data_IF_748963335000
#
_entry.id   IF_748963335000
#
_cell.length_a   1.000
_cell.length_b   1.000
_cell.length_c   1.000
_cell.angle_alpha   90.00
_cell.angle_beta   90.00
_cell.angle_gamma   90.00
#
_symmetry.space_group_name_H-M   'P 1'
#
loop_
_entity.id
_entity.type
_entity.pdbx_description
1 polymer ?
#
# COMPACT_ATOMS: atom_id res chain seq x y z
N UNK A 1 -30.27 -15.77 -10.16
CA UNK A 1 -30.47 -14.64 -8.88
C UNK A 1 -30.31 -13.20 -9.23
N UNK A 2 -31.22 -12.24 -8.33
CA UNK A 2 -31.37 -10.86 -8.57
C UNK A 2 -29.76 -10.73 -8.48
N UNK A 3 -28.96 -9.57 -9.37
CA UNK A 3 -27.49 -9.65 -8.86
C UNK A 3 -27.70 -8.41 -7.78
N UNK A 4 -27.21 -8.71 -6.46
CA UNK A 4 -27.24 -7.86 -5.33
C UNK A 4 -25.99 -7.14 -5.83
N UNK A 5 -26.18 -5.60 -5.52
CA UNK A 5 -24.93 -4.82 -6.14
C UNK A 5 -24.06 -4.92 -5.03
N UNK A 6 -22.64 -5.20 -5.41
CA UNK A 6 -21.73 -5.52 -4.10
C UNK A 6 -21.45 -4.03 -3.83
N UNK A 7 -21.28 -3.85 -2.50
CA UNK A 7 -20.34 -2.47 -1.71
C UNK A 7 -19.16 -3.20 -1.22
N UNK A 8 -18.13 -1.91 -1.86
CA UNK A 8 -16.83 -2.68 -1.72
C UNK A 8 -16.47 -1.37 -1.01
N UNK A 9 -15.87 -1.35 0.56
CA UNK A 9 -14.64 -0.49 0.66
C UNK A 9 -13.39 -1.00 0.24
N UNK A 10 -12.73 0.10 -0.41
CA UNK A 10 -10.97 -0.04 -0.60
C UNK A 10 -10.23 1.03 0.41
N UNK A 11 -9.33 0.70 1.53
CA UNK A 11 -8.46 0.91 2.52
C UNK A 11 -7.44 0.63 2.63
N UNK A 12 -6.41 1.79 1.65
CA UNK A 12 -5.03 1.69 1.65
C UNK A 12 -4.17 2.42 2.63
N UNK A 13 -3.51 1.74 3.66
CA UNK A 13 -2.84 2.36 4.56
C UNK A 13 -1.79 3.92 3.99
N UNK A 14 -1.92 4.66 4.80
CA UNK A 14 -1.56 6.35 4.77
C UNK A 14 0.18 5.83 4.99
N UNK A 15 1.04 5.30 4.28
CA UNK A 15 2.40 4.73 4.36
C UNK A 15 3.76 5.33 3.17
N UNK A 16 2.87 6.67 2.79
CA UNK A 16 3.62 6.83 1.24
C UNK A 16 2.23 6.86 -0.11
N UNK A 17 2.62 7.18 -0.93
CA UNK A 17 1.53 7.22 -1.93
C UNK A 17 1.39 5.46 -2.68
N UNK A 18 2.45 4.99 -2.40
CA UNK A 18 2.60 4.09 -3.50
C UNK A 18 1.43 2.81 -2.85
N UNK A 19 0.71 2.95 -1.84
CA UNK A 19 -0.32 1.93 -1.13
C UNK A 19 -1.83 2.86 -2.08
N UNK A 20 -1.85 3.92 -2.48
CA UNK A 20 -2.88 4.84 -2.71
C UNK A 20 -3.17 4.78 -3.96
N UNK A 21 -2.15 4.60 -4.68
CA UNK A 21 -1.44 4.48 -5.88
C UNK A 21 -1.80 3.14 -6.59
N UNK A 22 -1.68 2.07 -5.88
CA UNK A 22 -1.43 0.49 -6.72
C UNK A 22 -3.41 0.15 -6.26
N UNK A 23 -3.93 0.89 -5.68
CA UNK A 23 -5.62 0.73 -5.02
C UNK A 23 -5.96 1.56 -6.07
N UNK A 24 -5.62 2.07 -7.15
CA UNK A 24 -6.33 3.13 -8.00
C UNK A 24 -6.77 2.01 -9.20
N UNK A 25 -5.71 1.34 -9.80
CA UNK A 25 -6.48 0.03 -11.05
C UNK A 25 -7.47 -0.58 -10.60
N UNK A 26 -7.49 -1.51 -8.84
CA UNK A 26 -8.44 -1.83 -8.55
C UNK A 26 -9.52 -1.72 -8.50
N UNK A 27 -9.60 -0.09 -7.91
CA UNK A 27 -11.00 0.80 -7.70
C UNK A 27 -11.38 0.43 -9.37
N UNK A 28 -10.96 1.27 -10.41
CA UNK A 28 -11.48 1.26 -11.91
C UNK A 28 -12.01 0.06 -12.43
N UNK A 29 -11.51 -1.23 -11.75
CA UNK A 29 -11.62 -2.56 -12.23
C UNK A 29 -12.86 -3.10 -11.13
N UNK A 30 -13.00 -2.27 -10.20
CA UNK A 30 -14.41 -2.95 -9.63
C UNK A 30 -15.55 -2.10 -10.21
N UNK A 31 -15.82 -0.56 -10.43
CA UNK A 31 -16.44 0.32 -11.11
C UNK A 31 -17.36 -0.28 -12.66
N UNK A 32 -15.80 -0.82 -12.90
CA UNK A 32 -16.36 -1.64 -14.29
C UNK A 32 -17.16 -2.63 -14.36
N UNK A 33 -16.99 -3.38 -12.92
CA UNK A 33 -17.55 -4.62 -12.26
C UNK A 33 -18.36 -4.52 -12.33
N UNK A 34 -19.35 -2.62 -11.88
CA UNK A 34 -20.25 -2.07 -11.77
C UNK A 34 -20.47 -2.34 -9.59
N UNK A 35 -19.59 -2.81 -9.47
CA UNK A 35 -19.56 -2.68 -7.64
C UNK A 35 -19.82 -1.11 -7.25
N UNK A 36 -20.25 -0.50 -5.86
CA UNK A 36 -20.89 0.02 -5.40
C UNK A 36 -19.30 0.62 -4.66
N UNK A 37 -18.08 1.28 -4.86
CA UNK A 37 -16.84 1.32 -4.10
C UNK A 37 -17.44 2.85 -2.82
N UNK A 38 -16.40 2.11 -2.06
CA UNK A 38 -16.11 2.72 -0.91
C UNK A 38 -14.57 3.41 -0.86
N UNK A 39 -14.23 4.55 -0.16
CA UNK A 39 -12.71 4.66 -0.49
C UNK A 39 -12.68 5.02 1.07
N UNK A 40 -11.40 4.43 1.77
CA UNK A 40 -11.27 5.31 3.65
C UNK A 40 -9.95 5.26 3.33
N UNK A 41 -9.43 6.13 4.13
CA UNK A 41 -7.74 6.13 4.74
C UNK A 41 -7.46 7.56 5.13
N UNK A 42 -6.35 7.50 5.41
CA UNK A 42 -6.29 8.99 6.07
C UNK A 42 -4.63 10.08 5.27
N UNK A 43 -4.64 10.73 5.31
CA UNK A 43 -3.84 11.52 4.95
C UNK A 43 -3.32 12.23 3.62
N UNK A 44 -2.19 12.14 3.19
CA UNK A 44 -1.94 11.80 1.87
C UNK A 44 -2.77 10.51 0.78
N UNK A 45 -2.45 9.72 1.43
CA UNK A 45 -3.14 8.39 0.61
C UNK A 45 -4.84 8.80 0.14
N UNK A 46 -5.49 9.48 1.26
CA UNK A 46 -7.02 9.71 1.06
C UNK A 46 -7.00 11.00 0.14
N UNK A 47 -6.05 11.76 0.64
CA UNK A 47 -6.44 13.04 -1.00
C UNK A 47 -6.22 12.46 -2.28
N UNK A 48 -5.13 11.90 -2.63
CA UNK A 48 -5.05 11.31 -3.79
C UNK A 48 -6.14 10.37 -3.95
N UNK A 49 -6.74 9.75 -3.49
CA UNK A 49 -7.88 8.91 -3.98
C UNK A 49 -8.85 9.52 -3.69
N UNK A 50 -8.62 11.02 -3.18
CA UNK A 50 -10.20 12.11 -3.53
C UNK A 50 -9.82 13.07 -4.89
N UNK A 51 -8.83 13.12 -4.90
CA UNK A 51 -8.18 13.59 -6.44
C UNK A 51 -8.67 13.02 -7.48
N UNK A 52 -8.11 11.11 -7.50
CA UNK A 52 -8.48 10.45 -8.70
C UNK A 52 -10.13 10.25 -8.85
N UNK A 53 -10.60 10.22 -8.02
CA UNK A 53 -11.87 9.73 -7.42
C UNK A 53 -13.09 10.29 -6.58
N UNK A 54 -13.20 11.62 -7.77
CA UNK A 54 -13.73 13.08 -7.01
C UNK A 54 -15.44 12.72 -6.56
N UNK A 55 -15.91 11.29 -7.49
CA UNK A 55 -17.22 10.99 -7.15
C UNK A 55 -17.53 9.80 -6.55
N UNK A 56 -16.74 9.11 -5.60
CA UNK A 56 -16.57 8.22 -5.25
C UNK A 56 -16.62 8.73 -3.62
N UNK A 57 -17.69 8.68 -2.66
CA UNK A 57 -17.87 8.54 -0.76
C UNK A 57 -16.19 8.36 -0.37
N UNK A 58 -15.60 8.83 0.18
CA UNK A 58 -14.17 8.63 1.17
C UNK A 58 -14.47 9.29 2.50
N UNK A 59 -13.75 8.36 3.47
CA UNK A 59 -14.38 8.36 4.81
C UNK A 59 -13.20 8.59 5.69
N UNK A 60 -12.51 9.49 6.36
CA UNK A 60 -11.03 9.26 7.19
C UNK A 60 -11.42 8.02 8.42
N UNK A 61 -10.44 7.61 8.43
CA UNK A 61 -9.76 6.19 9.44
C UNK A 61 -8.79 6.73 10.33
N UNK A 62 -8.73 6.11 11.05
CA UNK A 62 -7.66 6.58 12.46
C UNK A 62 -6.35 6.06 11.97
N UNK A 63 -5.14 7.06 12.36
CA UNK A 63 -3.63 7.45 11.68
C UNK A 63 -3.06 6.20 12.40
N UNK A 64 -2.06 5.57 12.21
CA UNK A 64 -0.98 4.76 12.99
C UNK A 64 -0.35 5.57 13.59
N UNK A 65 0.42 6.49 13.01
CA UNK A 65 1.25 7.51 13.13
C UNK A 65 2.35 7.06 13.97
N UNK A 66 2.96 5.95 13.31
CA UNK A 66 4.26 5.64 13.03
C UNK A 66 5.39 6.40 12.67
N UNK A 67 6.50 6.50 14.16
CA UNK A 67 7.64 7.23 14.22
C UNK A 67 8.90 6.21 14.47
N UNK A 68 9.90 6.52 13.29
CA UNK A 68 10.91 6.12 13.50
C UNK A 68 11.91 6.81 14.06
N UNK A 69 12.39 6.56 15.41
CA UNK A 69 13.00 7.53 16.13
C UNK A 69 14.47 7.19 16.18
N UNK A 70 15.03 5.67 16.33
CA UNK A 70 16.29 5.17 16.27
C UNK A 70 16.50 4.24 15.43
N UNK A 71 17.53 3.92 14.88
CA UNK A 71 18.10 2.82 13.83
C UNK A 71 17.64 1.20 13.98
N UNK A 72 17.14 1.38 15.33
CA UNK A 72 17.00 -0.46 15.53
C UNK A 72 15.53 -0.16 15.28
N UNK A 73 15.10 -1.07 14.18
CA UNK A 73 13.32 -0.68 13.72
C UNK A 73 12.59 -1.64 14.60
N UNK A 74 13.64 -2.66 15.20
CA UNK A 74 12.76 -3.96 16.09
C UNK A 74 11.93 -2.97 17.72
N UNK A 75 13.44 -2.30 17.80
CA UNK A 75 13.17 -1.53 19.09
C UNK A 75 11.90 -0.62 18.93
N UNK A 76 11.96 0.38 17.77
CA UNK A 76 10.91 1.38 17.56
C UNK A 76 9.59 0.72 17.62
N UNK A 77 9.72 -0.29 17.20
CA UNK A 77 8.21 -1.33 16.92
C UNK A 77 7.37 -1.63 18.00
N UNK A 78 8.64 -2.34 18.66
CA UNK A 78 8.07 -2.87 20.52
C UNK A 78 7.49 -2.25 21.41
N UNK A 79 8.32 -0.87 21.13
CA UNK A 79 8.12 0.29 22.06
C UNK A 79 6.83 1.03 21.71
N UNK A 80 6.25 0.23 20.55
CA UNK A 80 5.01 1.10 19.69
C UNK A 80 3.63 0.49 19.64
N UNK A 81 4.45 -1.00 20.18
CA UNK A 81 3.20 -2.03 19.92
C UNK A 81 1.61 -1.58 20.77
N UNK A 82 1.96 -0.80 21.92
CA UNK A 82 0.21 -0.32 22.22
C UNK A 82 -0.21 0.30 21.84
N UNK A 83 0.33 1.46 21.65
CA UNK A 83 -0.39 2.36 20.70
C UNK A 83 -0.99 2.13 19.15
N UNK A 84 -0.05 1.24 18.47
CA UNK A 84 -0.29 0.43 17.46
C UNK A 84 -1.41 -0.58 17.45
N UNK A 85 -1.66 -1.24 18.67
CA UNK A 85 -2.96 -1.90 19.04
C UNK A 85 -4.00 -1.25 19.20
N UNK A 86 -3.70 -0.52 19.77
CA UNK A 86 -4.85 0.68 19.99
C UNK A 86 -5.92 1.28 19.14
N UNK A 87 -4.36 1.95 17.66
CA UNK A 87 -5.00 2.14 16.43
C UNK A 87 -5.93 1.26 15.89
N UNK A 88 -5.11 0.13 15.35
CA UNK A 88 -5.58 -1.26 14.95
C UNK A 88 -7.18 -1.83 15.50
N UNK A 89 -7.74 -0.96 16.69
CA UNK A 89 -8.93 -1.06 17.40
C UNK A 89 -9.45 0.18 16.90
N UNK A 90 -9.19 0.91 17.19
CA UNK A 90 -9.78 2.06 16.75
C UNK A 90 -10.24 2.26 15.46
N UNK A 91 -9.38 1.72 14.16
CA UNK A 91 -9.93 1.36 13.06
C UNK A 91 -10.54 0.48 13.00
N UNK A 92 -10.86 -1.20 13.36
CA UNK A 92 -12.09 -1.75 13.31
C UNK A 92 -13.52 -1.33 13.89
N UNK A 93 -13.08 -0.01 14.84
CA UNK A 93 -14.81 0.15 15.33
C UNK A 93 -15.30 0.95 14.32
N UNK A 94 -13.96 1.88 13.85
CA UNK A 94 -14.53 2.89 12.69
C UNK A 94 -15.09 1.98 11.25
N UNK A 95 -14.07 0.91 11.13
CA UNK A 95 -14.62 0.10 9.72
C UNK A 95 -15.88 -0.88 10.16
N UNK A 96 -15.99 -1.02 11.20
CA UNK A 96 -17.32 -1.82 11.44
C UNK A 96 -19.09 -0.74 11.15
N UNK A 97 -18.20 0.43 12.01
CA UNK A 97 -19.32 1.86 11.64
C UNK A 97 -19.58 1.56 10.20
N UNK A 98 -18.46 1.97 9.09
CA UNK A 98 -18.51 2.40 7.70
C UNK A 98 -19.55 1.08 7.46
N UNK A 99 -19.07 -0.51 7.50
CA UNK A 99 -20.26 -1.30 7.03
C UNK A 99 -21.80 -1.48 7.49
N UNK A 100 -21.84 -1.35 8.98
CA UNK A 100 -23.23 -0.97 9.12
C UNK A 100 -23.79 -0.11 8.33
N UNK A 101 -23.05 1.35 8.31
CA UNK A 101 -23.90 2.62 7.63
C UNK A 101 -24.03 2.46 5.87
N UNK A 102 -23.51 1.84 5.73
CA UNK A 102 -22.98 1.73 4.10
C UNK A 102 -23.77 0.64 3.45
N UNK A 103 -23.89 -0.60 4.22
CA UNK A 103 -24.25 -2.02 3.87
C UNK A 103 -23.00 -2.32 2.94
N UNK A 104 -21.75 -2.53 3.18
CA UNK A 104 -20.59 -2.87 2.55
C UNK A 104 -20.57 -4.70 3.00
N UNK A 105 -20.17 -4.85 1.44
CA UNK A 105 -20.18 -6.66 1.79
C UNK A 105 -18.92 -7.09 1.79
N UNK A 106 -17.95 -6.15 1.26
CA UNK A 106 -16.50 -6.85 1.01
C UNK A 106 -15.84 -5.39 1.49
N UNK A 107 -14.45 -5.96 1.69
CA UNK A 107 -13.66 -5.30 2.15
C UNK A 107 -11.88 -5.37 1.42
N UNK A 108 -11.65 -4.60 0.96
CA UNK A 108 -10.20 -4.37 0.71
C UNK A 108 -9.29 -3.88 1.28
N UNK A 109 -8.69 -4.10 2.28
CA UNK A 109 -7.74 -3.11 3.26
C UNK A 109 -6.00 -3.98 2.25
N UNK A 110 -5.29 -2.63 2.14
CA UNK A 110 -4.16 -2.06 1.74
C UNK A 110 -3.10 -1.96 3.02
N UNK A 111 -2.52 -3.11 3.56
CA UNK A 111 -1.70 -3.00 4.47
C UNK A 111 -2.62 -2.55 6.07
N UNK A 112 -3.89 -2.16 6.15
CA UNK A 112 -4.61 -2.29 7.13
C UNK A 112 -4.86 -2.92 7.96
N UNK A 113 -4.31 -3.64 9.05
CA UNK A 113 -4.95 -4.67 9.85
C UNK A 113 -5.92 -4.46 10.58
N UNK A 114 -6.83 -3.12 10.71
CA UNK A 114 -8.00 -3.05 11.27
C UNK A 114 -9.27 -3.18 10.68
N UNK A 115 -8.84 -2.93 9.18
CA UNK A 115 -10.35 -2.74 8.06
C UNK A 115 -10.70 -4.27 7.86
N UNK A 116 -11.10 -4.74 8.46
CA UNK A 116 -12.23 -6.05 8.58
C UNK A 116 -13.16 -6.13 9.47
N UNK A 117 -14.59 -7.16 8.94
CA UNK A 117 -15.31 -7.24 9.87
C UNK A 117 -16.09 -8.26 9.54
N UNK A 118 -16.49 -8.83 10.62
CA UNK A 118 -17.24 -10.69 10.15
C UNK A 118 -18.50 -10.30 9.44
N UNK A 119 -19.45 -9.69 9.00
CA UNK A 119 -20.17 -9.71 8.00
C UNK A 119 -20.05 -9.52 6.63
N UNK A 120 -18.62 -9.20 6.11
CA UNK A 120 -18.27 -9.13 5.04
C UNK A 120 -17.11 -9.78 4.33
N UNK A 121 -16.62 -10.22 3.50
CA UNK A 121 -15.54 -10.77 2.49
C UNK A 121 -14.71 -9.86 2.59
N UNK A 122 -13.59 -9.93 3.33
CA UNK A 122 -12.55 -9.33 4.02
C UNK A 122 -11.17 -9.83 2.98
N UNK A 123 -10.41 -8.70 2.41
CA UNK A 123 -8.84 -9.14 1.68
C UNK A 123 -8.17 -8.29 2.36
N UNK A 124 -6.97 -8.86 2.16
CA UNK A 124 -5.64 -8.23 2.60
C UNK A 124 -4.49 -8.29 1.37
N UNK A 125 -4.73 -6.77 0.62
CA UNK A 125 -3.47 -6.18 0.00
C UNK A 125 -2.33 -6.17 0.71
N UNK A 126 -1.43 -7.32 0.39
CA UNK A 126 -0.09 -6.93 0.96
C UNK A 126 1.16 -7.95 0.16
N UNK A 127 2.33 -7.28 -0.33
CA UNK A 127 3.23 -8.13 -0.51
C UNK A 127 4.55 -8.52 0.23
N UNK A 128 3.68 -8.67 2.19
CA UNK A 128 4.91 -8.73 2.85
C UNK A 128 3.83 -9.73 3.89
N UNK A 129 3.81 -11.19 2.83
CA UNK A 129 3.58 -12.14 3.82
C UNK A 129 4.55 -13.07 5.06
N UNK A 130 5.68 -12.45 4.78
CA UNK A 130 6.73 -13.09 5.77
C UNK A 130 7.56 -11.56 6.16
N UNK A 131 8.04 -11.62 7.50
CA UNK A 131 9.00 -10.68 7.88
C UNK A 131 10.36 -11.56 8.15
N UNK A 132 11.13 -10.60 7.54
CA UNK A 132 12.76 -10.88 8.04
C UNK A 132 13.24 -9.74 8.88
N UNK A 133 13.86 -10.73 10.09
CA UNK A 133 14.85 -9.87 10.37
C UNK A 133 16.02 -10.80 11.16
N UNK A 134 16.92 -10.40 11.75
CA UNK A 134 18.52 -10.64 11.95
C UNK A 134 18.15 -11.96 12.35
N UNK A 135 17.98 -11.49 13.60
CA UNK A 135 17.26 -12.75 14.96
C UNK A 135 16.99 -14.02 14.67
N UNK A 136 16.86 -15.41 14.16
CA UNK A 136 15.68 -16.31 14.09
C UNK A 136 14.73 -16.31 14.77
N UNK A 137 15.06 -16.31 15.96
CA UNK A 137 13.74 -16.50 17.21
C UNK A 137 12.61 -15.30 16.54
N UNK A 138 13.19 -13.87 16.93
CA UNK A 138 12.37 -13.48 16.59
C UNK A 138 11.61 -12.73 15.57
N UNK A 139 12.29 -13.45 14.27
CA UNK A 139 11.65 -13.41 12.85
C UNK A 139 11.04 -14.59 13.13
N UNK A 140 10.47 -16.03 13.79
CA UNK A 140 9.78 -16.98 13.91
C UNK A 140 8.80 -16.34 14.61
N UNK A 141 8.86 -15.72 15.95
CA UNK A 141 8.20 -15.06 17.02
C UNK A 141 7.18 -13.63 16.06
N UNK A 142 8.24 -12.61 15.30
CA UNK A 142 6.81 -11.98 14.68
C UNK A 142 6.00 -12.60 13.54
N UNK A 143 6.62 -13.52 12.52
CA UNK A 143 5.79 -14.45 11.70
C UNK A 143 4.75 -15.10 12.50
N UNK A 144 4.79 -15.61 13.63
CA UNK A 144 3.84 -16.00 14.54
C UNK A 144 2.45 -14.79 14.39
N UNK A 145 2.47 -14.12 15.16
CA UNK A 145 1.95 -12.44 14.78
C UNK A 145 1.42 -12.06 13.69
N UNK A 146 2.03 -12.07 12.87
CA UNK A 146 1.63 -11.93 11.71
C UNK A 146 0.87 -12.66 10.93
N UNK A 147 1.13 -13.71 10.89
CA UNK A 147 -0.18 -15.30 10.43
C UNK A 147 -1.49 -14.84 11.14
N UNK A 148 -0.96 -14.67 12.66
CA UNK A 148 -2.59 -14.48 13.46
C UNK A 148 -3.16 -13.05 13.46
N UNK A 149 -2.76 -11.95 12.66
CA UNK A 149 -3.07 -10.85 11.62
C UNK A 149 -3.81 -11.67 10.69
N UNK A 150 -3.19 -12.08 9.44
CA UNK A 150 -3.55 -12.40 8.55
C UNK A 150 -5.16 -13.68 8.74
N UNK A 151 -4.96 -14.26 9.39
CA UNK A 151 -6.27 -14.96 9.37
C UNK A 151 -7.34 -14.47 9.97
N UNK A 152 -7.54 -13.16 10.01
CA UNK A 152 -8.59 -12.52 9.71
C UNK A 152 -9.11 -11.48 8.66
N UNK A 153 -8.32 -12.45 7.56
CA UNK A 153 -9.02 -11.81 6.04
C UNK A 153 -9.39 -13.21 5.46
N UNK A 154 -10.22 -13.27 4.58
CA UNK A 154 -10.55 -14.75 3.75
C UNK A 154 -9.69 -14.66 2.64
N UNK A 155 -8.91 -13.76 1.85
CA UNK A 155 -8.23 -14.04 0.71
C UNK A 155 -6.61 -13.09 0.79
N UNK A 156 -5.72 -13.53 0.86
CA UNK A 156 -4.73 -12.45 0.91
C UNK A 156 -3.85 -12.26 -0.65
N UNK A 157 -4.28 -10.88 -0.73
CA UNK A 157 -4.05 -10.77 -2.44
C UNK A 157 -2.62 -10.09 -2.20
N UNK A 158 -1.49 -10.66 -3.21
CA UNK A 158 0.01 -10.27 -3.64
C UNK A 158 0.09 -9.32 -5.05
N UNK A 159 0.40 -8.42 -5.03
CA UNK A 159 0.74 -7.61 -6.13
C UNK A 159 1.80 -7.56 -6.64
N UNK A 160 2.10 -9.13 -7.11
CA UNK A 160 3.51 -9.67 -7.51
C UNK A 160 3.18 -10.22 -8.55
N UNK A 161 4.17 -10.81 -9.29
CA UNK A 161 3.75 -11.96 -9.69
C UNK A 161 4.40 -13.44 -9.21
N UNK A 162 3.17 -14.66 -9.58
CA UNK A 162 3.37 -15.59 -8.55
C UNK A 162 4.35 -16.49 -8.96
N UNK A 163 5.04 -16.31 -10.30
CA UNK A 163 6.35 -16.82 -10.47
C UNK A 163 7.06 -15.95 -11.22
N UNK A 164 8.84 -16.30 -11.01
CA UNK A 164 9.71 -15.60 -11.62
C UNK A 164 9.72 -14.80 -12.88
N UNK A 165 9.97 -13.78 -13.13
CA UNK A 165 11.11 -13.00 -12.17
C UNK A 165 9.68 -12.13 -11.42
N UNK A 166 9.84 -12.05 -10.12
CA UNK A 166 9.33 -11.32 -9.01
C UNK A 166 9.79 -10.43 -8.62
N UNK A 167 9.00 -9.35 -7.93
CA UNK A 167 9.75 -7.90 -6.95
C UNK A 167 9.90 -8.28 -5.41
N UNK A 168 8.95 -8.85 -5.10
CA UNK A 168 8.72 -8.87 -3.67
C UNK A 168 9.88 -10.10 -2.78
N UNK A 169 10.10 -10.95 -3.67
CA UNK A 169 10.93 -12.16 -3.47
C UNK A 169 10.94 -12.86 -2.07
N UNK A 170 11.03 -13.44 -1.32
CA UNK A 170 11.18 -14.13 0.09
C UNK A 170 10.09 -13.10 0.47
N UNK A 171 9.64 -11.80 0.82
CA UNK A 171 8.48 -10.91 1.50
C UNK A 171 7.09 -11.73 1.28
N UNK A 172 7.24 -12.27 -0.02
CA UNK A 172 5.82 -13.01 -0.80
C UNK A 172 6.28 -14.39 -0.82
N UNK A 173 7.23 -15.24 -1.21
CA UNK A 173 7.43 -16.02 -1.83
C UNK A 173 8.42 -16.87 -0.43
N UNK A 174 7.84 -18.40 -0.42
CA UNK A 174 6.88 -19.07 -0.94
C UNK A 174 5.42 -18.70 -0.19
N UNK A 175 4.60 -18.81 -0.85
CA UNK A 175 3.32 -19.18 -0.11
C UNK A 175 2.93 -19.51 1.24
N UNK A 176 2.00 -18.96 2.06
CA UNK A 176 2.04 -19.61 3.11
C UNK A 176 0.81 -20.55 3.25
N UNK A 177 1.10 -21.92 3.81
CA UNK A 177 0.27 -22.98 3.70
C UNK A 177 -1.00 -22.78 4.48
N UNK A 178 -2.50 -23.39 4.02
CA UNK A 178 -3.43 -22.87 5.06
C UNK A 178 -4.04 -21.65 4.34
N UNK A 179 -3.42 -20.67 3.77
CA UNK A 179 -4.10 -18.93 3.28
C UNK A 179 -4.48 -19.03 1.41
N UNK A 180 -5.65 -18.41 1.16
CA UNK A 180 -6.07 -17.99 0.05
C UNK A 180 -5.24 -17.01 -0.27
N UNK A 181 -3.99 -17.54 -1.19
CA UNK A 181 -2.95 -16.47 -1.49
C UNK A 181 -3.55 -16.22 -3.44
N UNK A 182 -3.41 -15.19 -3.28
CA UNK A 182 -3.79 -14.77 -5.11
C UNK A 182 -3.13 -13.59 -5.31
N UNK A 183 -1.75 -14.13 -6.21
CA UNK A 183 -1.06 -12.99 -7.16
C UNK A 183 -1.91 -11.98 -8.24
N UNK A 184 -1.73 -10.94 -7.74
CA UNK A 184 -2.50 -9.73 -9.24
C UNK A 184 -1.70 -9.84 -10.41
N UNK A 185 0.10 -9.85 -10.37
CA UNK A 185 0.75 -8.98 -10.99
C UNK A 185 0.57 -7.69 -10.13
N UNK A 186 2.05 -6.70 -11.09
CA UNK A 186 2.41 -5.62 -10.98
C UNK A 186 1.01 -4.46 -10.84
N UNK A 187 0.38 -3.87 -9.47
CA UNK A 187 -0.63 -2.54 -9.93
C UNK A 187 -0.30 -1.22 -10.12
N UNK A 188 -0.37 -0.44 -11.02
CA UNK A 188 0.28 0.67 -11.49
C UNK A 188 -1.07 1.29 -12.23
N UNK A 189 -1.02 2.61 -11.16
CA UNK A 189 -2.43 3.70 -11.67
C UNK A 189 -2.08 3.67 -12.98
N UNK A 190 -0.96 3.69 -14.08
CA UNK A 190 -0.69 4.39 -15.19
C UNK A 190 -1.24 3.30 -16.42
N UNK A 191 -1.55 1.73 -15.38
CA UNK A 191 -1.50 0.59 -17.01
C UNK A 191 -2.85 1.11 -18.04
N UNK A 192 -2.91 1.01 -18.68
CA UNK A 192 -3.45 1.80 -19.57
C UNK A 192 -3.71 2.89 -20.46
N UNK A 193 -2.68 3.91 -19.44
CA UNK A 193 -2.32 4.87 -20.56
C UNK A 193 -1.00 4.66 -21.06
N UNK A 194 -0.84 4.21 -21.67
CA UNK A 194 0.95 4.54 -22.87
C UNK A 194 0.95 5.59 -23.25
N UNK A 195 2.11 7.07 -22.78
CA UNK A 195 1.83 8.42 -23.55
C UNK A 195 2.07 7.35 -24.63
N UNK A 196 1.59 8.07 -25.59
CA UNK A 196 2.04 8.35 -27.20
C UNK A 196 3.20 8.86 -27.62
N UNK A 197 4.63 7.93 -27.42
CA UNK A 197 5.75 8.39 -28.32
C UNK A 197 7.32 7.27 -27.22
N UNK A 198 6.78 6.80 -26.18
CA UNK A 198 7.88 6.64 -25.90
C UNK A 198 8.23 5.21 -26.50
N UNK A 199 7.90 4.58 -26.85
CA UNK A 199 8.45 3.45 -28.26
C UNK A 199 9.57 4.01 -28.97
N UNK A 200 10.35 5.13 -28.60
CA UNK A 200 11.29 5.63 -29.43
C UNK A 200 12.29 6.36 -28.59
N UNK A 201 11.99 6.65 -27.62
CA UNK A 201 13.08 7.11 -26.94
C UNK A 201 14.56 6.43 -26.89
N UNK A 202 15.26 6.31 -28.08
CA UNK A 202 16.40 5.99 -27.98
C UNK A 202 17.38 7.01 -27.29
N UNK A 203 17.96 6.40 -26.18
CA UNK A 203 19.05 7.05 -25.34
C UNK A 203 20.40 7.46 -26.17
N UNK A 204 20.01 8.74 -26.17
CA UNK A 204 21.00 9.73 -26.84
C UNK A 204 21.94 9.21 -26.03
N UNK A 205 23.73 9.82 -26.33
CA UNK A 205 24.81 9.87 -25.72
C UNK A 205 25.25 10.86 -24.50
N UNK A 206 23.82 11.81 -24.80
CA UNK A 206 23.31 12.69 -23.72
C UNK A 206 22.03 12.46 -22.58
N UNK A 207 22.25 11.57 -22.05
CA UNK A 207 21.28 10.82 -21.16
C UNK A 207 21.12 11.98 -20.22
N UNK A 208 19.82 12.22 -19.94
CA UNK A 208 19.11 13.31 -19.06
C UNK A 208 19.32 12.37 -17.76
N UNK A 209 19.48 12.40 -16.40
CA UNK A 209 19.27 11.67 -15.11
C UNK A 209 17.65 12.29 -14.76
N UNK A 210 16.83 11.14 -14.15
CA UNK A 210 15.82 11.97 -14.00
C UNK A 210 16.08 10.83 -12.57
N UNK A 211 15.95 11.23 -11.74
CA UNK A 211 15.71 11.63 -10.07
C UNK A 211 14.64 11.29 -9.75
N UNK A 212 13.89 10.64 -9.19
CA UNK A 212 12.56 10.46 -8.80
C UNK A 212 12.53 10.41 -7.16
N UNK A 213 12.29 11.88 -6.37
CA UNK A 213 11.89 11.27 -4.60
C UNK A 213 11.06 10.47 -4.35
N UNK A 214 11.07 9.88 -3.66
CA UNK A 214 9.94 9.00 -3.26
C UNK A 214 10.60 8.64 -1.73
N UNK A 215 9.31 8.30 -0.26
CA UNK A 215 9.69 8.03 1.30
C UNK A 215 9.25 8.89 1.86
N UNK A 216 9.12 8.77 2.84
CA UNK A 216 8.47 9.33 4.27
C UNK A 216 9.96 10.23 5.09
N UNK A 217 9.77 11.02 5.34
CA UNK A 217 10.58 12.13 6.23
C UNK A 217 10.99 11.31 7.35
N UNK A 218 12.23 11.84 7.60
CA UNK A 218 13.50 12.55 7.09
C UNK A 218 14.30 11.64 6.17
N UNK A 219 14.17 10.73 5.94
CA UNK A 219 14.85 9.80 4.83
C UNK A 219 15.25 10.47 3.06
N UNK A 220 13.71 10.50 2.73
CA UNK A 220 13.56 11.38 1.59
C UNK A 220 14.53 12.99 2.03
N UNK A 221 14.30 13.72 2.53
CA UNK A 221 15.22 14.78 2.77
C UNK A 221 17.28 14.53 2.68
N UNK A 222 17.19 13.80 3.38
CA UNK A 222 18.89 13.27 3.29
C UNK A 222 19.57 12.24 1.99
N UNK A 223 18.37 11.60 1.36
CA UNK A 223 18.91 11.31 -0.09
C UNK A 223 18.85 12.24 -1.15
N UNK A 224 17.70 13.28 -0.43
CA UNK A 224 17.71 14.47 -1.62
C UNK A 224 19.12 15.31 -1.71
N UNK A 225 19.38 15.88 -0.43
CA UNK A 225 20.73 16.46 -0.16
C UNK A 225 21.67 15.41 -0.73
N UNK A 226 22.06 14.19 -0.72
CA UNK A 226 23.50 13.09 -1.35
C UNK A 226 23.41 13.45 -2.82
N UNK A 227 22.02 13.20 -3.65
CA UNK A 227 21.72 13.25 -4.79
C UNK A 227 21.89 14.40 -5.56
N UNK A 228 21.88 15.08 -4.89
CA UNK A 228 21.86 17.05 -5.30
C UNK A 228 23.85 16.99 -5.72
N UNK A 229 24.18 16.92 -4.38
CA UNK A 229 25.81 16.70 -4.33
C UNK A 229 26.65 15.90 -5.53
N UNK A 230 25.88 14.66 -5.42
CA UNK A 230 26.43 14.15 -6.56
C UNK A 230 26.24 14.02 -8.06
N UNK A 231 24.69 15.10 -8.45
CA UNK A 231 24.47 15.24 -9.71
C UNK A 231 25.11 16.70 -10.09
N UNK A 232 25.92 17.89 -8.75
CA UNK A 232 26.84 18.71 -9.46
C UNK A 232 28.33 18.56 -9.72
N UNK A 233 28.75 17.03 -9.37
CA UNK A 233 29.55 16.48 -9.76
C UNK A 233 29.63 15.63 -10.97
N UNK A 234 28.75 15.30 -11.87
CA UNK A 234 28.33 14.66 -12.44
C UNK A 234 28.23 15.23 -14.30
N UNK A 235 28.74 15.12 -15.10
CA UNK A 235 28.74 15.31 -16.60
C UNK A 235 27.10 15.44 -17.19
N UNK A 236 26.37 15.13 -16.58
CA UNK A 236 25.04 15.02 -16.53
C UNK A 236 24.15 15.95 -16.76
N UNK A 237 22.86 16.04 -17.62
CA UNK A 237 21.80 17.24 -17.17
C UNK A 237 20.60 15.89 -16.18
N UNK A 238 20.58 16.74 -14.96
CA UNK A 238 19.53 16.21 -13.65
C UNK A 238 18.11 16.66 -13.68
N UNK A 239 17.03 16.20 -13.95
CA UNK A 239 15.69 16.24 -13.35
C UNK A 239 15.48 15.88 -11.98
N UNK A 240 15.16 16.16 -11.47
CA UNK A 240 14.81 16.23 -9.96
C UNK A 240 13.28 16.22 -9.80
N UNK A 241 12.36 14.98 -9.57
CA UNK A 241 11.04 15.41 -9.42
C UNK A 241 10.87 14.76 -7.79
N UNK A 242 10.69 15.42 -7.12
CA UNK A 242 10.66 15.67 -5.27
C UNK A 242 9.46 15.29 -4.74
N UNK A 243 9.08 14.38 -5.24
CA UNK A 243 7.07 13.72 -5.04
C UNK A 243 7.35 14.54 -3.14
N UNK A 244 7.47 15.82 -3.24
CA UNK A 244 6.31 16.30 -2.21
C UNK A 244 4.85 16.52 -2.38
N UNK A 245 4.21 16.02 -1.81
CA UNK A 245 2.89 15.80 -1.94
C UNK A 245 2.38 17.22 -1.15
N UNK A 246 2.11 18.47 -1.57
CA UNK A 246 1.73 19.87 -1.17
C UNK A 246 1.65 19.90 0.49
N UNK A 247 2.56 21.02 0.59
CA UNK A 247 2.01 21.55 2.09
C UNK A 247 1.16 22.13 2.47
#
# INVERSE_FOLDING_TARGET
>A
MPNVQQTILVAPLNWGLGHAARCVPLIKALEHLGAKVILASDGAALNLLRAEFPHLPAFQLPSYRIRYQTDNMVWNIARQMPRITYAIRAEQWATERLVREHGITGIISDNRYGCFSGGTHNVILTHQIHLRVSNAALQWAANQVLRLALRKFDSIWVPDSATDPNFSGELSHPPLKGFDIKYLGLLSRFSGDQPPGLANATAGKNANVAVVLSGPEPQRTYLEQILLEQALALPHKFVFVKGKTGS
#
